data_IF_488191967596
#
_entry.id   IF_488191967596
#
_cell.length_a   1.000
_cell.length_b   1.000
_cell.length_c   1.000
_cell.angle_alpha   90.00
_cell.angle_beta   90.00
_cell.angle_gamma   90.00
#
_symmetry.space_group_name_H-M   'P 1'
#
loop_
_entity.id
_entity.type
_entity.pdbx_description
1 polymer ?
#
# COMPACT_ATOMS: atom_id res chain seq x y z
N UNK A 1 50.67 37.29 -47.68
CA UNK A 1 51.09 35.62 -47.65
C UNK A 1 49.51 35.74 -46.48
N UNK A 2 48.71 35.18 -46.95
CA UNK A 2 46.79 35.09 -46.80
C UNK A 2 46.90 33.44 -46.36
N UNK A 3 46.08 33.99 -45.06
CA UNK A 3 45.40 32.69 -44.32
C UNK A 3 45.91 31.19 -45.07
N UNK A 4 46.23 30.87 -43.56
CA UNK A 4 45.57 29.54 -43.07
C UNK A 4 45.27 29.38 -41.84
N UNK A 5 44.57 30.08 -41.14
CA UNK A 5 43.53 30.07 -40.11
C UNK A 5 43.01 28.72 -40.23
N UNK A 6 43.58 27.42 -39.29
CA UNK A 6 43.38 25.97 -40.30
C UNK A 6 41.76 26.09 -38.71
N UNK A 7 40.93 25.83 -39.30
CA UNK A 7 39.36 25.78 -39.15
C UNK A 7 39.36 24.11 -38.10
N UNK A 8 39.98 24.55 -37.01
CA UNK A 8 39.67 23.41 -36.09
C UNK A 8 38.71 23.34 -35.33
N UNK A 9 37.73 22.45 -35.85
CA UNK A 9 36.09 22.35 -35.37
C UNK A 9 36.40 21.92 -33.36
N UNK A 10 35.84 22.48 -33.12
CA UNK A 10 35.86 22.48 -31.33
C UNK A 10 35.40 20.94 -31.53
N UNK A 11 35.85 19.90 -31.05
CA UNK A 11 35.84 18.65 -30.25
C UNK A 11 34.85 19.30 -29.08
N UNK A 12 33.34 18.55 -29.04
CA UNK A 12 33.13 19.25 -27.76
C UNK A 12 33.14 18.23 -26.68
N UNK A 13 33.66 18.79 -25.34
CA UNK A 13 34.58 18.14 -24.48
C UNK A 13 33.02 17.29 -24.01
N UNK A 14 33.58 15.71 -24.11
CA UNK A 14 32.77 14.07 -23.32
C UNK A 14 32.00 14.98 -22.39
N UNK A 15 30.70 15.31 -22.00
CA UNK A 15 30.19 16.00 -20.68
C UNK A 15 30.34 14.97 -19.50
N UNK A 16 29.78 15.01 -18.25
CA UNK A 16 30.11 13.72 -17.29
C UNK A 16 29.32 12.88 -17.35
N UNK A 17 29.90 11.76 -17.27
CA UNK A 17 28.70 10.56 -17.13
C UNK A 17 28.85 10.37 -19.04
N UNK A 18 29.51 10.61 -19.75
CA UNK A 18 29.32 10.34 -21.37
C UNK A 18 29.74 8.87 -21.56
N UNK A 19 29.33 8.04 -22.72
CA UNK A 19 28.92 6.77 -22.74
C UNK A 19 30.37 6.16 -23.24
N UNK A 20 31.38 7.72 -23.57
CA UNK A 20 33.20 7.27 -23.72
C UNK A 20 33.65 6.56 -21.93
N UNK A 21 33.26 7.94 -20.89
CA UNK A 21 33.74 7.56 -19.61
C UNK A 21 32.97 5.85 -19.36
N UNK A 22 31.98 5.69 -19.49
CA UNK A 22 31.17 4.36 -18.90
C UNK A 22 31.58 3.60 -20.31
N UNK A 23 32.43 3.41 -21.07
CA UNK A 23 32.70 2.96 -22.16
C UNK A 23 34.33 1.99 -21.31
N UNK A 24 34.73 3.54 -21.06
CA UNK A 24 36.70 3.11 -20.41
C UNK A 24 36.07 2.77 -19.20
N UNK A 25 35.26 3.19 -18.05
CA UNK A 25 34.88 2.18 -16.74
C UNK A 25 34.82 0.96 -17.49
N UNK A 26 34.07 0.43 -17.81
CA UNK A 26 33.72 -1.48 -17.96
C UNK A 26 34.84 -2.13 -18.25
N UNK A 27 35.60 -1.22 -19.06
CA UNK A 27 36.99 -1.67 -20.11
C UNK A 27 37.80 -1.79 -18.37
N UNK A 28 38.24 -0.98 -17.84
CA UNK A 28 38.50 -1.07 -16.26
C UNK A 28 38.19 -2.28 -15.28
N UNK A 29 36.81 -2.62 -15.43
CA UNK A 29 36.19 -3.19 -14.33
C UNK A 29 36.18 -5.17 -14.98
N UNK A 30 36.12 -4.23 -16.29
CA UNK A 30 36.17 -6.14 -16.59
C UNK A 30 37.56 -6.66 -15.95
N UNK A 31 38.06 -8.19 -15.25
CA UNK A 31 39.06 -8.72 -14.94
C UNK A 31 39.61 -9.11 -15.85
N UNK A 32 41.42 -8.48 -15.96
CA UNK A 32 42.30 -9.03 -16.56
C UNK A 32 42.39 -10.79 -16.41
N UNK A 33 42.12 -11.32 -17.48
CA UNK A 33 42.58 -12.86 -17.95
C UNK A 33 43.84 -14.06 -17.21
N UNK A 34 44.78 -12.97 -16.62
CA UNK A 34 45.83 -13.12 -16.23
C UNK A 34 45.95 -13.51 -14.61
N UNK A 35 44.91 -12.82 -14.02
CA UNK A 35 44.56 -12.88 -12.53
C UNK A 35 43.17 -13.82 -12.09
N UNK A 36 43.16 -15.05 -12.83
CA UNK A 36 41.09 -15.66 -12.58
C UNK A 36 41.01 -15.90 -11.35
N UNK A 37 41.88 -16.09 -9.93
CA UNK A 37 41.46 -15.85 -9.03
C UNK A 37 40.75 -14.84 -8.55
N UNK A 38 41.51 -13.55 -8.66
CA UNK A 38 40.65 -12.03 -8.78
C UNK A 38 39.69 -11.82 -8.75
N UNK A 39 39.70 -12.37 -10.46
CA UNK A 39 37.86 -12.84 -10.97
C UNK A 39 36.94 -13.26 -9.93
N UNK A 40 37.38 -14.54 -9.60
CA UNK A 40 36.36 -15.26 -8.84
C UNK A 40 36.06 -14.85 -7.49
N UNK A 41 36.61 -13.76 -6.68
CA UNK A 41 36.53 -13.37 -5.59
C UNK A 41 35.38 -12.23 -6.02
N UNK A 42 36.02 -11.09 -7.23
CA UNK A 42 35.33 -10.35 -7.48
C UNK A 42 33.84 -10.53 -7.65
N UNK A 43 33.54 -11.64 -8.37
CA UNK A 43 32.04 -12.31 -8.58
C UNK A 43 31.49 -12.44 -7.42
N UNK A 44 32.09 -12.87 -6.59
CA UNK A 44 31.95 -13.49 -5.55
C UNK A 44 30.99 -12.75 -4.19
N UNK A 45 32.00 -11.68 -4.58
CA UNK A 45 31.52 -10.44 -3.42
C UNK A 45 30.58 -9.27 -3.95
N UNK A 46 30.45 -9.16 -5.44
CA UNK A 46 29.34 -8.90 -5.89
C UNK A 46 28.13 -9.25 -6.08
N UNK A 47 28.10 -10.63 -6.06
CA UNK A 47 26.68 -11.38 -5.71
C UNK A 47 26.03 -11.22 -4.66
N UNK A 48 27.22 -11.89 -3.38
CA UNK A 48 26.86 -11.43 -1.91
C UNK A 48 26.41 -10.08 -1.28
N UNK A 49 26.89 -8.84 -1.82
CA UNK A 49 26.39 -7.58 -1.46
C UNK A 49 24.94 -7.49 -2.28
N UNK A 50 24.74 -7.78 -3.67
CA UNK A 50 23.78 -7.97 -4.26
C UNK A 50 22.31 -8.62 -3.99
N UNK A 51 22.73 -9.81 -3.04
CA UNK A 51 21.71 -10.67 -2.67
C UNK A 51 21.42 -9.91 -1.15
N UNK A 52 22.60 -9.87 -0.22
CA UNK A 52 22.24 -8.97 0.95
C UNK A 52 20.82 -7.83 0.55
N UNK A 53 21.57 -6.79 -0.31
CA UNK A 53 20.96 -5.36 -0.22
C UNK A 53 19.69 -5.75 -1.02
N UNK A 54 19.45 -7.13 -2.34
CA UNK A 54 18.10 -7.40 -2.40
C UNK A 54 17.36 -7.89 -1.54
N UNK A 55 17.66 -8.93 -0.75
CA UNK A 55 16.73 -9.12 0.84
C UNK A 55 15.89 -8.04 1.57
N UNK A 56 17.24 -6.41 1.98
CA UNK A 56 16.71 -5.32 2.29
C UNK A 56 15.70 -4.87 2.03
N UNK A 57 15.68 -4.92 0.40
CA UNK A 57 14.84 -4.25 -0.36
C UNK A 57 13.14 -5.11 0.08
N UNK A 58 13.46 -5.93 -0.39
CA UNK A 58 12.07 -6.68 -0.32
C UNK A 58 11.12 -6.96 1.08
N UNK A 59 12.06 -6.38 2.18
CA UNK A 59 11.61 -6.92 3.38
C UNK A 59 11.00 -5.78 3.47
N UNK A 60 11.17 -4.33 3.48
CA UNK A 60 11.42 -3.15 3.51
C UNK A 60 10.43 -3.08 2.50
N UNK A 61 9.40 -3.50 1.42
CA UNK A 61 8.91 -3.58 0.15
C UNK A 61 7.57 -4.12 0.64
N UNK A 62 8.28 -5.14 1.59
CA UNK A 62 6.71 -6.23 2.25
C UNK A 62 5.89 -5.15 3.46
N UNK A 63 6.79 -4.96 4.30
CA UNK A 63 6.60 -3.96 5.48
C UNK A 63 5.58 -3.09 5.11
N UNK A 64 6.57 -2.42 4.80
CA UNK A 64 5.81 -0.78 3.70
C UNK A 64 4.61 -1.29 3.24
N UNK A 65 4.23 -2.12 1.91
CA UNK A 65 3.12 -2.37 1.87
C UNK A 65 1.75 -2.83 2.53
N UNK A 66 2.88 -3.88 3.83
CA UNK A 66 1.40 -4.45 4.64
C UNK A 66 1.22 -3.72 5.77
N UNK A 67 2.02 -2.48 5.99
CA UNK A 67 1.27 -1.63 7.03
C UNK A 67 0.21 -0.71 5.82
N UNK A 68 0.47 -0.44 5.01
CA UNK A 68 -0.53 0.75 4.43
C UNK A 68 -1.72 0.22 3.98
N UNK A 69 -1.89 -1.49 3.89
CA UNK A 69 -3.41 -2.24 3.89
C UNK A 69 -3.61 -2.54 4.99
N UNK A 70 -2.71 -2.86 6.13
CA UNK A 70 -3.62 -3.10 7.49
C UNK A 70 -4.40 -1.83 8.07
N UNK A 71 -3.45 -0.87 7.80
CA UNK A 71 -4.20 0.45 8.09
C UNK A 71 -5.10 0.96 7.99
N UNK A 72 -5.11 0.69 6.42
CA UNK A 72 -6.32 1.00 5.18
C UNK A 72 -7.86 0.23 5.71
N UNK A 73 -7.24 -0.77 6.17
CA UNK A 73 -8.18 -1.81 6.50
C UNK A 73 -8.95 -1.83 7.64
N UNK A 74 -7.70 -1.54 8.95
CA UNK A 74 -8.65 -0.97 9.47
C UNK A 74 -9.39 0.36 10.38
N UNK A 75 -8.77 0.94 9.72
CA UNK A 75 -9.42 2.61 9.46
C UNK A 75 -10.45 2.73 9.11
N UNK A 76 -10.57 2.06 7.81
CA UNK A 76 -11.95 1.96 7.22
C UNK A 76 -12.84 0.80 7.49
N UNK A 77 -12.55 -0.37 8.04
CA UNK A 77 -13.96 -0.77 8.88
C UNK A 77 -14.37 -0.51 10.30
N UNK A 78 -13.58 0.74 10.66
CA UNK A 78 -13.77 1.41 12.05
C UNK A 78 -14.57 2.48 11.52
N UNK A 79 -15.57 3.28 12.08
CA UNK A 79 -16.22 4.82 12.28
C UNK A 79 -14.82 5.75 12.95
N UNK A 80 -14.27 6.35 12.29
CA UNK A 80 -13.63 7.34 12.59
C UNK A 80 -14.10 7.96 13.69
N UNK A 81 -15.40 7.79 14.76
CA UNK A 81 -16.17 8.45 15.27
C UNK A 81 -17.10 7.39 15.75
N UNK A 82 -17.17 7.18 16.88
CA UNK A 82 -18.25 6.34 17.42
C UNK A 82 -19.37 7.21 18.62
N UNK A 83 -20.16 7.56 18.57
CA UNK A 83 -21.27 8.00 19.67
C UNK A 83 -22.02 6.69 19.97
N UNK A 84 -21.70 6.54 21.01
CA UNK A 84 -22.42 5.78 22.37
C UNK A 84 -23.82 6.44 23.00
N UNK A 85 -24.85 6.06 22.79
CA UNK A 85 -25.56 6.71 24.21
C UNK A 85 -27.11 5.41 24.14
N UNK A 86 -28.04 5.82 24.83
CA UNK A 86 -29.06 5.25 25.00
C UNK A 86 -30.28 4.52 23.87
N UNK A 87 -30.69 3.48 23.75
CA UNK A 87 -31.09 2.97 22.78
C UNK A 87 -32.35 3.61 22.52
N UNK A 88 -32.09 4.72 21.51
CA UNK A 88 -33.19 5.06 21.09
C UNK A 88 -34.28 4.60 19.91
N UNK A 89 -35.49 4.62 20.10
CA UNK A 89 -37.11 4.37 19.34
C UNK A 89 -36.50 5.14 17.98
N UNK A 90 -37.21 4.46 17.01
CA UNK A 90 -37.10 5.15 15.83
C UNK A 90 -37.05 6.41 15.13
N UNK A 91 -37.78 7.45 15.68
CA UNK A 91 -38.05 9.01 15.69
C UNK A 91 -37.18 9.58 16.36
N UNK A 92 -36.85 9.10 17.24
CA UNK A 92 -35.45 9.93 18.01
C UNK A 92 -34.08 9.72 17.52
N UNK A 93 -34.20 8.35 16.51
CA UNK A 93 -32.83 8.44 16.21
C UNK A 93 -32.26 8.97 15.13
N UNK A 94 -33.58 9.16 14.14
CA UNK A 94 -33.72 9.50 13.06
C UNK A 94 -33.32 11.20 13.49
N UNK A 95 -33.77 12.04 14.45
CA UNK A 95 -33.87 13.08 14.72
C UNK A 95 -32.09 13.34 15.47
N UNK A 96 -31.97 12.55 15.86
CA UNK A 96 -30.22 12.49 15.87
C UNK A 96 -29.02 12.16 15.55
N UNK A 97 -29.67 11.64 14.25
CA UNK A 97 -28.66 11.35 13.23
C UNK A 97 -28.73 12.50 12.16
N UNK A 98 -30.21 13.13 12.06
CA UNK A 98 -30.10 14.21 11.56
C UNK A 98 -29.13 15.63 12.31
N UNK A 99 -29.12 15.84 13.95
CA UNK A 99 -28.35 16.25 14.19
C UNK A 99 -26.60 16.44 14.25
N UNK A 100 -26.27 15.25 14.20
CA UNK A 100 -25.17 14.49 13.85
C UNK A 100 -24.52 14.99 12.55
N UNK A 101 -25.54 14.93 11.78
CA UNK A 101 -24.86 14.97 10.10
C UNK A 101 -24.94 16.70 9.82
N UNK A 102 -25.89 17.39 10.79
CA UNK A 102 -24.76 18.74 10.53
C UNK A 102 -23.83 19.53 11.24
N UNK A 103 -23.19 18.51 11.65
CA UNK A 103 -21.71 19.30 12.23
C UNK A 103 -20.99 19.13 11.38
N UNK A 104 -20.24 20.42 11.47
CA UNK A 104 -19.64 20.58 10.61
C UNK A 104 -17.94 19.74 10.42
N UNK A 105 -17.63 18.86 8.91
CA UNK A 105 -16.47 17.66 9.30
C UNK A 105 -17.48 16.75 9.49
N UNK A 106 -18.54 16.04 9.38
CA UNK A 106 -19.23 14.77 9.24
C UNK A 106 -19.41 14.75 7.74
N UNK A 107 -18.87 13.50 7.84
CA UNK A 107 -19.06 12.82 5.67
C UNK A 107 -20.27 12.22 6.29
N UNK A 108 -20.64 11.34 6.85
CA UNK A 108 -21.31 10.35 6.83
C UNK A 108 -21.73 9.82 8.70
N UNK A 109 -22.54 10.13 8.63
CA UNK A 109 -23.40 9.26 10.06
C UNK A 109 -24.45 8.18 9.63
N UNK A 110 -24.19 6.77 10.51
CA UNK A 110 -24.82 5.85 9.80
C UNK A 110 -25.57 5.01 11.51
N UNK A 111 -26.39 4.62 11.64
CA UNK A 111 -26.98 4.30 13.07
C UNK A 111 -26.41 2.53 13.06
N UNK A 112 -25.50 1.86 14.26
CA UNK A 112 -25.14 1.13 14.26
C UNK A 112 -25.57 0.32 15.81
N UNK A 113 -26.34 -0.59 15.47
CA UNK A 113 -26.42 -1.68 16.93
C UNK A 113 -26.03 -2.84 16.74
N UNK A 114 -24.87 -2.65 18.28
CA UNK A 114 -24.20 -3.34 18.35
C UNK A 114 -24.76 -4.72 19.63
N UNK A 115 -25.01 -6.24 19.55
CA UNK A 115 -25.51 -7.14 20.49
C UNK A 115 -24.49 -8.18 20.33
N UNK A 116 -24.24 -8.94 21.57
CA UNK A 116 -23.62 -9.98 21.64
C UNK A 116 -25.19 -11.06 21.51
N UNK A 117 -24.67 -12.25 20.58
CA UNK A 117 -25.07 -13.14 20.06
C UNK A 117 -24.31 -14.86 20.16
N UNK A 118 -25.50 -15.71 20.90
CA UNK A 118 -24.81 -17.53 20.82
C UNK A 118 -25.20 -17.60 19.20
N UNK A 119 -24.14 -18.29 18.02
CA UNK A 119 -24.86 -18.90 17.00
C UNK A 119 -24.34 -20.41 17.27
N UNK A 120 -25.36 -21.05 16.10
CA UNK A 120 -25.36 -22.51 16.63
C UNK A 120 -25.56 -23.07 15.01
N UNK A 121 -24.46 -23.66 14.66
CA UNK A 121 -24.86 -24.11 13.10
C UNK A 121 -23.72 -25.36 13.73
N UNK A 122 -24.38 -26.78 12.83
CA UNK A 122 -23.26 -28.10 12.60
C UNK A 122 -22.97 -28.63 13.93
N UNK A 123 -23.73 -28.57 14.96
CA UNK A 123 -23.12 -29.43 16.49
C UNK A 123 -22.45 -28.56 17.31
N UNK A 124 -22.16 -27.51 16.23
CA UNK A 124 -20.72 -25.98 17.01
C UNK A 124 -21.84 -25.22 17.82
N UNK A 125 -21.48 -24.73 19.27
CA UNK A 125 -21.86 -22.90 19.80
C UNK A 125 -21.07 -22.21 19.49
N UNK A 126 -21.16 -20.71 19.31
CA UNK A 126 -19.94 -19.98 19.26
C UNK A 126 -20.61 -18.95 19.38
N UNK A 127 -19.77 -17.68 20.34
CA UNK A 127 -20.45 -16.42 20.83
C UNK A 127 -20.01 -15.59 19.72
N UNK A 128 -20.97 -14.72 19.16
CA UNK A 128 -20.43 -13.64 18.20
C UNK A 128 -20.90 -12.37 18.61
N UNK A 129 -20.66 -11.68 18.16
CA UNK A 129 -20.91 -10.41 17.99
C UNK A 129 -22.14 -10.19 16.70
N UNK A 130 -23.10 -9.22 16.56
CA UNK A 130 -24.26 -9.01 15.93
C UNK A 130 -24.07 -7.50 15.76
N UNK A 131 -24.13 -7.02 14.27
CA UNK A 131 -24.25 -5.96 14.20
C UNK A 131 -25.16 -5.78 12.93
N UNK A 132 -26.05 -4.91 13.44
CA UNK A 132 -27.25 -4.71 12.58
C UNK A 132 -26.87 -3.10 12.58
N UNK A 133 -27.12 -3.21 10.58
CA UNK A 133 -27.11 -1.61 9.54
C UNK A 133 -28.36 -1.44 9.66
N UNK A 134 -28.61 -0.67 8.60
CA UNK A 134 -29.54 -0.22 7.52
C UNK A 134 -29.54 -0.84 6.10
N UNK A 135 -30.14 -1.30 5.33
CA UNK A 135 -28.92 -1.98 4.23
C UNK A 135 -28.71 -0.65 3.01
N UNK A 136 -29.25 0.50 2.62
CA UNK A 136 -29.06 1.63 2.52
C UNK A 136 -27.30 2.38 3.27
N UNK A 137 -27.32 1.82 4.03
CA UNK A 137 -25.81 2.20 4.33
C UNK A 137 -25.08 1.34 4.70
N UNK A 138 -25.01 0.12 4.13
CA UNK A 138 -23.74 -0.82 3.53
C UNK A 138 -23.32 -0.76 2.72
N UNK A 139 -23.91 0.18 1.22
CA UNK A 139 -23.47 0.68 0.54
C UNK A 139 -22.40 1.92 0.75
N UNK A 140 -21.91 2.38 1.58
CA UNK A 140 -21.13 3.34 1.85
C UNK A 140 -19.92 2.69 2.23
N UNK A 141 -20.17 1.65 3.08
CA UNK A 141 -19.23 0.45 3.41
C UNK A 141 -18.30 -0.78 2.10
N UNK A 142 -17.73 0.31 1.55
CA UNK A 142 -16.68 -1.08 0.28
C UNK A 142 -15.92 -2.04 0.80
N UNK A 143 -15.85 -2.45 1.56
CA UNK A 143 -15.13 -3.63 2.44
C UNK A 143 -15.82 -4.94 2.65
N UNK A 144 -16.89 -4.23 3.18
CA UNK A 144 -18.12 -5.16 3.74
C UNK A 144 -19.16 -5.55 2.74
N UNK A 145 -19.15 -4.75 2.08
CA UNK A 145 -19.88 -5.03 0.73
C UNK A 145 -19.06 -6.18 -0.21
N UNK A 146 -18.29 -5.81 -0.52
CA UNK A 146 -16.93 -6.77 -1.16
C UNK A 146 -16.98 -7.94 -0.97
N UNK A 147 -16.98 -8.13 0.50
CA UNK A 147 -16.66 -9.46 1.34
C UNK A 147 -17.78 -10.23 1.63
N UNK A 148 -19.02 -9.84 0.89
CA UNK A 148 -20.31 -10.48 1.24
C UNK A 148 -20.61 -11.38 -0.45
N UNK A 149 -20.69 -12.58 0.09
CA UNK A 149 -21.28 -13.61 -1.43
C UNK A 149 -22.42 -13.14 -2.58
N UNK A 150 -21.93 -13.19 -3.17
CA UNK A 150 -23.14 -12.93 -4.28
C UNK A 150 -24.76 -13.02 -3.85
N UNK A 151 -24.95 -14.61 -3.31
CA UNK A 151 -26.17 -14.52 -2.88
C UNK A 151 -26.82 -13.51 -1.70
N UNK A 152 -25.82 -13.15 -0.49
CA UNK A 152 -25.76 -12.78 0.67
C UNK A 152 -26.25 -11.29 -0.47
N UNK A 153 -25.51 -10.84 -1.12
CA UNK A 153 -25.74 -9.53 -1.79
C UNK A 153 -27.16 -9.32 -2.47
N UNK A 154 -27.73 -10.14 -3.10
CA UNK A 154 -29.08 -10.42 -3.75
C UNK A 154 -30.40 -10.21 -2.91
N UNK A 155 -29.53 -10.49 -1.70
CA UNK A 155 -31.22 -10.27 -0.38
C UNK A 155 -31.18 -8.73 -0.26
N UNK A 156 -30.57 -7.76 0.02
CA UNK A 156 -30.32 -6.44 0.56
C UNK A 156 -30.86 -6.14 -0.48
#
# INVERSE_FOLDING_TARGET
MSDVSADLKPVKPAGPFSAWEFALAFRYLRPKRKEGWVAFIAIISFLSTMASVFALIVTLSIMSGFRSELLNRMLSFNGHMYVQGQVLNAPDREQALARIKAVPGVVSADPLVETQALVQGGGQTTGAIVRGLKPSDLSSMNYVYQSLSPEARAGF
#
